data_IF_919050527116
#
_entry.id   IF_919050527116
#
_cell.length_a   1.000
_cell.length_b   1.000
_cell.length_c   1.000
_cell.angle_alpha   90.00
_cell.angle_beta   90.00
_cell.angle_gamma   90.00
#
_symmetry.space_group_name_H-M   'P 1'
#
loop_
_entity.id
_entity.type
_entity.pdbx_description
1 polymer ?
#
# COMPACT_ATOMS: atom_id res chain seq x y z
N UNK A 1 5.67 -11.68 11.47
CA UNK A 1 6.79 -11.74 10.61
C UNK A 1 6.71 -10.85 9.93
N UNK A 2 8.05 -9.63 9.36
CA UNK A 2 8.43 -8.75 8.66
C UNK A 2 8.88 -9.16 7.92
N UNK A 3 8.71 -9.50 6.69
CA UNK A 3 9.75 -10.29 4.97
C UNK A 3 10.22 -9.45 4.28
N UNK A 4 9.77 -7.63 4.85
CA UNK A 4 10.43 -6.50 3.99
C UNK A 4 11.82 -6.58 4.59
N UNK A 5 13.30 -6.65 3.88
CA UNK A 5 14.12 -6.63 4.61
C UNK A 5 14.66 -4.78 5.10
N UNK A 6 15.41 -4.65 6.01
CA UNK A 6 15.74 -3.42 6.66
C UNK A 6 15.68 -1.87 5.55
N UNK A 7 14.99 -2.26 4.59
CA UNK A 7 15.06 -0.79 3.86
C UNK A 7 14.14 -0.17 4.25
N UNK A 8 12.95 -0.59 4.89
CA UNK A 8 11.74 0.43 5.35
C UNK A 8 12.34 0.91 6.70
N UNK A 9 12.85 1.74 7.03
CA UNK A 9 12.75 2.80 8.38
C UNK A 9 12.05 4.15 8.55
N UNK A 10 11.79 4.27 10.10
CA UNK A 10 11.21 5.44 9.70
C UNK A 10 11.43 6.79 9.46
N UNK A 11 12.83 6.65 8.20
CA UNK A 11 12.81 8.01 7.27
C UNK A 11 13.11 7.62 5.89
N UNK A 12 11.96 6.22 5.40
CA UNK A 12 11.65 6.13 4.15
C UNK A 12 10.58 6.79 3.69
N UNK A 13 9.99 6.92 2.64
CA UNK A 13 9.03 7.08 2.00
C UNK A 13 8.67 6.07 0.76
N UNK A 14 7.39 5.80 0.74
CA UNK A 14 6.43 4.82 -0.39
C UNK A 14 5.51 5.67 -1.06
N UNK A 15 6.03 5.52 -1.99
CA UNK A 15 5.62 5.91 -3.31
C UNK A 15 4.28 4.78 -3.95
N UNK A 16 3.42 4.37 -4.03
CA UNK A 16 2.65 3.49 -4.55
C UNK A 16 1.57 3.50 -5.68
N UNK A 17 1.86 2.71 -6.55
CA UNK A 17 0.88 2.93 -7.64
C UNK A 17 -0.62 1.91 -6.84
N UNK A 18 -2.02 1.91 -7.64
CA UNK A 18 -2.87 1.32 -7.46
C UNK A 18 -3.47 0.34 -8.37
N UNK A 19 -3.68 0.85 -9.63
CA UNK A 19 -4.24 -0.23 -10.54
C UNK A 19 -3.18 -1.38 -11.02
N UNK A 20 -3.09 -2.37 -10.87
CA UNK A 20 -2.41 -3.46 -11.02
C UNK A 20 -1.42 -3.72 -10.35
N UNK A 21 -1.13 -3.26 -8.99
CA UNK A 21 0.15 -2.52 -8.19
C UNK A 21 -0.72 -3.37 -6.51
N UNK A 22 -1.81 -2.48 -6.24
CA UNK A 22 -2.42 -2.86 -4.94
C UNK A 22 -3.70 -3.27 -5.07
N UNK A 23 -4.11 -2.85 -6.18
CA UNK A 23 -6.10 -3.29 -6.70
C UNK A 23 -5.57 -4.63 -7.73
N UNK A 24 -5.95 -5.63 -7.92
CA UNK A 24 -5.90 -6.48 -9.20
C UNK A 24 -7.10 -5.54 -9.99
N UNK A 25 -6.35 -5.93 -11.44
CA UNK A 25 -7.13 -5.15 -12.71
C UNK A 25 -8.66 -5.98 -12.59
N UNK A 26 -9.60 -5.51 -13.08
CA UNK A 26 -10.91 -5.66 -13.09
C UNK A 26 -11.25 -5.57 -14.38
N UNK A 27 -12.09 -5.92 -14.83
CA UNK A 27 -13.02 -5.80 -16.93
C UNK A 27 -13.58 -4.35 -16.52
N UNK A 28 -13.92 -3.67 -15.12
CA UNK A 28 -14.18 -2.32 -14.92
C UNK A 28 -14.28 -1.89 -14.13
N UNK A 29 -13.94 -0.91 -13.48
CA UNK A 29 -13.62 0.13 -12.54
C UNK A 29 -14.31 0.03 -10.69
N UNK A 30 -15.78 -0.62 -11.22
CA UNK A 30 -16.94 -0.79 -10.24
C UNK A 30 -16.52 -2.34 -9.81
N UNK A 31 -16.12 -2.49 -10.60
CA UNK A 31 -15.85 -4.87 -10.08
C UNK A 31 -14.57 -4.76 -9.34
N UNK A 32 -13.89 -3.59 -9.19
CA UNK A 32 -12.14 -3.72 -8.11
C UNK A 32 -13.12 -3.93 -6.76
N UNK A 33 -12.17 -4.89 -6.17
CA UNK A 33 -12.67 -5.37 -4.74
C UNK A 33 -11.39 -5.42 -4.29
N UNK A 34 -11.63 -4.52 -3.14
CA UNK A 34 -10.30 -3.79 -1.68
C UNK A 34 -10.36 -5.30 -1.07
N UNK A 35 -8.93 -6.07 -0.44
CA UNK A 35 -9.18 -6.53 0.42
C UNK A 35 -8.94 -5.81 2.02
N UNK A 36 -9.67 -6.41 3.08
CA UNK A 36 -9.67 -5.38 4.17
C UNK A 36 -8.25 -5.13 5.00
N UNK A 37 -7.39 -6.38 4.45
CA UNK A 37 -6.07 -6.95 4.65
C UNK A 37 -5.40 -5.73 4.15
N UNK A 38 -5.27 -5.00 3.05
CA UNK A 38 -4.67 -4.53 2.22
C UNK A 38 -4.82 -3.14 2.86
N UNK A 39 -6.12 -2.79 3.27
CA UNK A 39 -6.46 -1.47 4.33
C UNK A 39 -5.86 -1.22 5.68
N UNK A 40 -5.81 -2.34 6.08
CA UNK A 40 -5.23 -2.42 7.24
C UNK A 40 -3.56 -2.53 7.12
N UNK A 41 -3.00 -2.90 5.95
CA UNK A 41 -1.70 -2.88 6.12
C UNK A 41 -1.38 -1.50 5.84
N UNK A 42 -2.42 -0.82 4.68
CA UNK A 42 -1.87 0.45 4.06
C UNK A 42 -1.59 1.53 5.91
N UNK A 43 -2.73 1.51 6.56
CA UNK A 43 -2.54 2.16 7.70
C UNK A 43 -1.04 1.68 9.30
N UNK A 44 -0.87 0.62 8.59
CA UNK A 44 0.46 0.03 9.82
C UNK A 44 1.57 0.75 8.90
N UNK A 45 1.69 0.85 7.77
CA UNK A 45 2.78 1.57 7.11
C UNK A 45 2.82 3.07 7.14
N UNK A 46 1.61 3.79 7.20
CA UNK A 46 1.34 5.26 7.26
C UNK A 46 1.73 5.31 8.94
N UNK A 47 1.50 4.65 9.48
CA UNK A 47 1.77 4.44 11.07
C UNK A 47 3.09 4.73 11.32
N UNK A 48 3.81 3.69 10.86
CA UNK A 48 5.36 3.67 10.40
C UNK A 48 6.23 4.30 9.78
N UNK A 49 5.32 5.04 9.40
CA UNK A 49 6.24 5.38 8.26
C UNK A 49 6.02 7.08 8.67
N UNK A 50 5.51 7.82 9.71
CA UNK A 50 5.29 9.10 10.04
C UNK A 50 4.35 9.94 8.99
N UNK A 51 3.50 9.14 8.16
CA UNK A 51 2.81 9.72 7.23
C UNK A 51 3.64 9.76 5.88
N UNK A 52 4.65 9.40 5.69
CA UNK A 52 5.25 9.23 4.51
C UNK A 52 4.56 7.86 3.63
N UNK A 53 3.81 7.74 3.36
CA UNK A 53 2.86 6.63 1.98
C UNK A 53 1.91 7.37 1.19
N UNK A 54 2.35 7.53 -0.06
CA UNK A 54 1.51 8.06 -0.85
C UNK A 54 1.09 7.17 -1.96
N UNK A 55 -0.40 7.06 -2.83
CA UNK A 55 -0.94 6.81 -3.53
C UNK A 55 -0.19 7.73 -4.58
N UNK A 56 -0.23 6.84 -5.85
CA UNK A 56 0.40 7.91 -7.03
C UNK A 56 -0.72 7.06 -8.53
N UNK A 57 -1.37 7.92 -8.81
CA UNK A 57 -2.34 7.57 -9.90
C UNK A 57 -2.46 8.66 -10.96
#
# INVERSE_FOLDING_TARGET
>A
MSTLPGLLTARSALFLDFDGTLAELAPRPDAVVIPSELLSLLERLHAQLDGAVALIT
#
